data_IF_158411957571
#
_entry.id   IF_158411957571
#
_cell.length_a   1.000
_cell.length_b   1.000
_cell.length_c   1.000
_cell.angle_alpha   90.00
_cell.angle_beta   90.00
_cell.angle_gamma   90.00
#
_symmetry.space_group_name_H-M   'P 1'
#
loop_
_entity.id
_entity.type
_entity.pdbx_description
1 polymer ?
#
# COMPACT_ATOMS: atom_id res chain seq x y z
N UNK A 1 -14.62 -22.55 -33.42
CA UNK A 1 -14.15 -22.32 -32.02
C UNK A 1 -14.86 -22.46 -31.07
N UNK A 2 -14.48 -23.71 -30.51
CA UNK A 2 -15.84 -24.02 -29.59
C UNK A 2 -15.78 -23.03 -27.94
N UNK A 3 -17.03 -23.30 -27.84
CA UNK A 3 -16.95 -22.77 -25.83
C UNK A 3 -16.07 -23.18 -25.23
N UNK A 4 -15.07 -24.45 -25.11
CA UNK A 4 -14.70 -25.01 -24.74
C UNK A 4 -12.82 -24.16 -25.06
N UNK A 5 -12.54 -24.01 -26.19
CA UNK A 5 -11.03 -23.43 -26.19
C UNK A 5 -11.73 -21.70 -25.98
N UNK A 6 -12.95 -21.35 -25.80
CA UNK A 6 -12.86 -19.93 -25.64
C UNK A 6 -12.19 -19.34 -23.69
N UNK A 7 -12.84 -20.70 -23.25
CA UNK A 7 -12.78 -21.03 -21.78
C UNK A 7 -11.29 -21.30 -21.59
N UNK A 8 -10.92 -22.32 -22.29
CA UNK A 8 -9.88 -22.91 -22.18
C UNK A 8 -8.26 -21.70 -22.64
N UNK A 9 -8.53 -20.87 -23.44
CA UNK A 9 -7.85 -19.57 -23.68
C UNK A 9 -8.15 -18.22 -22.47
N UNK A 10 -9.20 -18.20 -22.12
CA UNK A 10 -9.64 -17.41 -21.03
C UNK A 10 -8.72 -17.76 -19.33
N UNK A 11 -8.40 -18.80 -19.47
CA UNK A 11 -7.83 -19.57 -18.54
C UNK A 11 -6.42 -19.37 -18.38
N UNK A 12 -6.01 -19.97 -19.65
CA UNK A 12 -4.30 -19.55 -20.21
C UNK A 12 -3.93 -18.72 -19.80
N UNK A 13 -4.72 -17.15 -20.28
CA UNK A 13 -4.20 -16.15 -20.09
C UNK A 13 -4.35 -15.67 -18.86
N UNK A 14 -5.62 -15.84 -18.14
CA UNK A 14 -5.75 -15.26 -16.83
C UNK A 14 -4.65 -16.31 -15.93
N UNK A 15 -3.87 -17.16 -16.22
CA UNK A 15 -3.12 -18.00 -14.98
C UNK A 15 -1.86 -17.28 -15.33
N UNK A 16 -1.73 -16.75 -16.94
CA UNK A 16 -0.18 -16.20 -17.28
C UNK A 16 -0.29 -14.55 -16.84
N UNK A 17 -1.32 -13.95 -16.69
CA UNK A 17 -1.86 -12.59 -15.70
C UNK A 17 -1.16 -12.64 -14.30
N UNK A 18 -1.77 -14.36 -13.98
CA UNK A 18 -1.89 -14.13 -12.29
C UNK A 18 -0.71 -14.81 -12.28
N UNK A 19 0.08 -15.41 -13.27
CA UNK A 19 1.84 -16.00 -12.61
C UNK A 19 2.81 -14.59 -12.77
N UNK A 20 2.47 -13.87 -13.81
CA UNK A 20 3.42 -12.19 -13.85
C UNK A 20 3.32 -11.70 -12.73
N UNK A 21 2.24 -11.46 -12.22
CA UNK A 21 1.61 -10.77 -11.39
C UNK A 21 2.06 -11.45 -9.33
N UNK A 22 2.01 -12.82 -9.72
CA UNK A 22 2.11 -13.29 -8.30
C UNK A 22 3.88 -13.17 -8.09
N UNK A 23 4.80 -13.05 -8.82
CA UNK A 23 5.67 -12.83 -8.89
C UNK A 23 6.00 -10.91 -8.71
N UNK A 24 5.73 -10.08 -9.20
CA UNK A 24 5.72 -8.84 -8.74
C UNK A 24 5.45 -8.58 -7.30
N UNK A 25 4.35 -9.25 -6.76
CA UNK A 25 3.33 -9.27 -5.36
C UNK A 25 4.81 -10.11 -4.40
N UNK A 26 5.19 -11.35 -4.97
CA UNK A 26 6.45 -12.02 -3.53
C UNK A 26 7.83 -11.08 -3.91
N UNK A 27 7.67 -10.59 -4.54
CA UNK A 27 9.23 -9.22 -4.55
C UNK A 27 8.88 -8.17 -3.83
N UNK A 28 7.69 -7.59 -4.15
CA UNK A 28 7.24 -6.60 -3.40
C UNK A 28 6.98 -6.73 -2.20
N UNK A 29 6.31 -7.32 -1.87
CA UNK A 29 5.62 -7.87 0.23
C UNK A 29 7.29 -8.68 0.90
N UNK A 30 8.13 -9.31 -0.25
CA UNK A 30 9.41 -9.72 -0.05
C UNK A 30 10.59 -8.53 -0.02
N UNK A 31 10.49 -7.33 -0.34
CA UNK A 31 11.70 -5.87 -0.33
C UNK A 31 10.60 -5.28 1.15
N UNK A 32 9.58 -5.34 0.90
CA UNK A 32 8.81 -4.66 2.34
C UNK A 32 9.46 -5.41 3.43
N UNK A 33 9.24 -7.14 3.88
CA UNK A 33 9.74 -8.04 5.06
C UNK A 33 11.36 -7.44 5.07
N UNK A 34 12.26 -7.36 3.66
CA UNK A 34 13.30 -7.08 3.94
C UNK A 34 14.21 -5.82 4.55
N UNK A 35 13.13 -4.87 4.29
CA UNK A 35 13.45 -3.38 5.00
C UNK A 35 13.32 -3.25 6.22
N UNK A 36 12.25 -4.32 6.34
CA UNK A 36 11.70 -4.43 7.86
C UNK A 36 12.70 -4.94 8.75
N UNK A 37 13.29 -6.41 8.36
CA UNK A 37 14.12 -6.79 9.05
C UNK A 37 15.55 -6.18 8.97
N UNK A 38 15.54 -5.36 7.93
CA UNK A 38 17.40 -5.59 7.92
C UNK A 38 17.65 -3.82 8.33
N UNK A 39 16.56 -2.76 8.59
CA UNK A 39 16.68 -1.15 8.32
C UNK A 39 15.72 -1.04 9.60
N UNK A 40 16.91 -0.43 10.54
CA UNK A 40 16.43 -0.04 11.86
C UNK A 40 15.77 0.90 11.87
N UNK A 41 14.83 0.94 12.81
CA UNK A 41 13.75 2.43 12.89
C UNK A 41 14.94 3.96 13.18
N UNK A 42 16.16 3.60 13.76
CA UNK A 42 17.08 4.83 13.49
C UNK A 42 17.87 5.14 12.22
N UNK A 43 18.16 4.11 11.70
CA UNK A 43 18.27 4.49 10.23
C UNK A 43 17.27 4.72 9.22
N UNK A 44 16.15 4.38 9.25
CA UNK A 44 14.84 4.77 8.60
C UNK A 44 14.65 6.41 8.78
N UNK A 45 14.54 6.87 10.33
CA UNK A 45 14.11 8.02 10.53
C UNK A 45 15.57 8.90 10.46
N UNK A 46 16.66 8.67 10.50
CA UNK A 46 17.87 9.40 10.19
C UNK A 46 17.73 9.67 8.22
N UNK A 47 17.19 9.04 7.38
CA UNK A 47 17.59 8.98 6.16
C UNK A 47 15.81 9.88 5.53
N UNK A 48 15.11 9.07 6.00
CA UNK A 48 13.60 9.27 5.80
C UNK A 48 12.16 10.45 6.61
N UNK A 49 13.42 10.99 8.08
CA UNK A 49 12.05 11.30 9.51
C UNK A 49 12.34 12.67 9.12
N UNK A 50 13.14 13.64 7.65
CA UNK A 50 12.45 14.96 7.68
C UNK A 50 11.80 15.17 6.49
N UNK A 51 11.44 15.97 5.90
CA UNK A 51 10.40 16.29 4.91
C UNK A 51 11.61 17.40 4.19
N UNK A 52 12.80 17.32 4.37
CA UNK A 52 13.85 18.04 3.39
C UNK A 52 13.73 17.35 1.95
N UNK A 53 14.59 17.87 1.45
CA UNK A 53 14.29 17.80 -0.38
C UNK A 53 14.70 16.72 -0.31
N UNK A 54 16.12 16.61 0.30
CA UNK A 54 16.81 15.02 0.40
C UNK A 54 16.41 13.95 0.60
N UNK A 55 15.75 14.10 1.47
CA UNK A 55 15.16 12.31 2.02
C UNK A 55 13.99 12.44 1.12
N UNK A 56 13.06 12.97 0.51
CA UNK A 56 12.11 13.15 -1.02
C UNK A 56 13.00 12.50 -1.79
N UNK A 57 14.04 13.33 -2.69
CA UNK A 57 14.64 12.67 -3.36
C UNK A 57 15.37 11.19 -3.17
N UNK A 58 15.90 10.85 -2.31
CA UNK A 58 16.14 9.61 -1.86
C UNK A 58 15.31 8.36 -2.03
N UNK A 59 13.97 8.62 -1.33
CA UNK A 59 12.99 8.06 -1.22
C UNK A 59 12.04 7.94 -3.00
N UNK A 60 12.01 9.31 -3.83
CA UNK A 60 11.76 8.77 -5.40
C UNK A 60 12.93 8.35 -6.22
N UNK A 61 14.24 8.39 -5.66
CA UNK A 61 14.87 7.27 -5.82
C UNK A 61 14.67 5.70 -5.56
N UNK A 62 14.43 5.10 -4.81
CA UNK A 62 14.33 3.96 -4.02
C UNK A 62 13.02 3.63 -4.62
N UNK A 63 11.88 4.56 -5.23
CA UNK A 63 10.31 4.17 -5.31
C UNK A 63 10.67 3.99 -7.31
N UNK A 64 11.30 4.63 -7.65
CA UNK A 64 12.00 4.19 -9.40
C UNK A 64 12.77 3.49 -9.46
N UNK A 65 13.68 3.07 -8.48
CA UNK A 65 14.01 1.75 -8.68
C UNK A 65 13.41 0.28 -8.66
N UNK A 66 12.53 0.63 -7.31
CA UNK A 66 11.36 -0.75 -6.56
C UNK A 66 10.12 -1.36 -7.84
N UNK A 67 10.00 -0.76 -8.97
CA UNK A 67 9.00 -1.03 -9.89
C UNK A 67 8.08 -1.92 -9.20
N UNK A 68 7.56 -1.59 -8.27
CA UNK A 68 6.32 -2.03 -7.44
C UNK A 68 5.24 -1.48 -7.70
N UNK A 69 3.85 -2.87 -8.04
CA UNK A 69 2.36 -2.48 -8.20
C UNK A 69 1.86 -1.85 -7.02
N UNK A 70 0.99 -1.32 -7.30
CA UNK A 70 0.39 -0.06 -6.08
C UNK A 70 -0.03 -0.33 -4.63
N UNK A 71 0.02 -1.92 -4.69
CA UNK A 71 -0.75 -2.67 -3.50
C UNK A 71 0.67 -2.90 -2.61
N UNK A 72 1.62 -3.15 -3.56
CA UNK A 72 3.01 -3.40 -2.92
C UNK A 72 3.66 -2.09 -2.32
N UNK A 73 3.30 -0.85 -3.05
CA UNK A 73 3.95 0.54 -2.35
C UNK A 73 3.49 0.55 -1.76
N UNK A 74 1.89 0.69 -1.94
CA UNK A 74 1.36 0.74 -0.32
C UNK A 74 1.35 0.34 0.63
N UNK A 75 1.39 -0.98 1.06
CA UNK A 75 2.15 -1.67 2.14
C UNK A 75 3.59 -1.34 2.43
N UNK A 76 4.36 -1.08 1.22
CA UNK A 76 5.80 -0.38 2.04
C UNK A 76 5.39 1.17 2.31
N UNK A 77 4.73 1.99 1.71
CA UNK A 77 4.59 3.12 2.40
C UNK A 77 4.17 2.91 3.79
N UNK A 78 3.22 2.54 4.18
CA UNK A 78 2.71 2.10 5.40
C UNK A 78 3.35 1.73 6.40
N UNK A 79 4.59 0.77 5.93
CA UNK A 79 5.50 0.30 7.27
C UNK A 79 6.69 1.17 7.05
N UNK A 80 7.14 2.25 6.47
CA UNK A 80 7.92 3.58 6.39
C UNK A 80 7.11 4.47 7.46
N UNK A 81 6.27 4.65 7.19
CA UNK A 81 5.23 5.47 7.92
C UNK A 81 5.10 4.87 9.66
N UNK A 82 4.62 3.93 9.32
CA UNK A 82 5.17 3.12 11.18
C UNK A 82 5.61 3.16 11.69
N UNK A 83 7.04 2.86 10.69
CA UNK A 83 8.72 2.87 11.28
C UNK A 83 9.30 4.45 12.03
N UNK A 84 8.60 5.66 11.44
CA UNK A 84 9.19 6.69 11.50
C UNK A 84 9.14 7.26 10.50
N UNK A 85 9.33 6.90 9.35
CA UNK A 85 9.48 7.84 8.26
C UNK A 85 8.03 8.86 8.37
N UNK A 86 8.97 10.22 7.47
CA UNK A 86 7.88 10.98 7.61
C UNK A 86 6.66 10.27 6.11
N UNK A 87 5.29 11.59 6.33
CA UNK A 87 4.63 11.34 5.96
C UNK A 87 4.31 11.11 4.70
N UNK A 88 5.00 12.87 4.29
CA UNK A 88 5.44 12.98 2.93
C UNK A 88 6.20 12.30 2.13
N UNK A 89 7.36 12.13 3.17
CA UNK A 89 8.46 10.89 2.57
C UNK A 89 8.00 9.39 2.35
N UNK A 90 6.95 8.78 2.79
CA UNK A 90 6.35 7.94 2.62
C UNK A 90 5.41 7.56 1.38
N UNK A 91 4.64 9.25 1.29
CA UNK A 91 3.29 9.41 -0.21
C UNK A 91 4.55 9.82 -1.23
N UNK A 92 6.06 10.55 -0.91
CA UNK A 92 6.87 10.46 -1.68
C UNK A 92 7.18 9.67 -2.44
N UNK A 93 7.65 8.22 -1.88
CA UNK A 93 8.01 7.09 -2.20
C UNK A 93 6.96 6.21 -3.09
N UNK A 94 6.19 6.53 -2.63
CA UNK A 94 4.78 5.24 -3.05
C UNK A 94 4.40 6.32 -4.17
N UNK A 95 4.32 6.90 -4.64
CA UNK A 95 4.14 8.11 -5.80
C UNK A 95 5.08 7.99 -7.06
N UNK A 96 6.23 8.02 -6.70
CA UNK A 96 7.62 7.70 -7.18
C UNK A 96 7.66 6.32 -7.92
N UNK A 97 7.42 4.86 -6.96
CA UNK A 97 7.32 3.68 -7.07
C UNK A 97 6.14 3.47 -8.12
N UNK A 98 5.02 4.41 -8.25
CA UNK A 98 4.39 3.89 -9.50
C UNK A 98 3.97 4.74 -11.15
N UNK A 99 4.87 6.03 -10.86
CA UNK A 99 5.38 6.64 -11.98
C UNK A 99 6.92 6.94 -12.06
N UNK A 100 7.83 6.60 -11.91
CA UNK A 100 9.06 6.34 -11.95
C UNK A 100 9.69 5.29 -12.39
N UNK A 101 8.51 4.15 -12.96
CA UNK A 101 9.31 3.11 -12.99
C UNK A 101 10.11 2.96 -14.45
N UNK A 102 11.46 2.85 -14.70
CA UNK A 102 12.48 2.56 -15.40
C UNK A 102 11.82 1.80 -16.35
N UNK A 103 11.46 0.32 -15.75
CA UNK A 103 11.15 -0.44 -16.39
C UNK A 103 9.70 0.23 -18.09
N UNK A 104 8.58 0.66 -17.06
CA UNK A 104 7.53 1.50 -18.48
C UNK A 104 8.31 2.47 -19.32
N UNK A 105 9.17 2.79 -18.45
CA UNK A 105 9.50 4.16 -19.11
C UNK A 105 10.56 3.95 -20.24
N UNK A 106 11.51 2.67 -20.23
CA UNK A 106 12.23 2.13 -21.41
C UNK A 106 11.03 1.45 -22.36
N UNK A 107 9.86 0.61 -21.94
CA UNK A 107 8.88 0.05 -23.09
C UNK A 107 8.21 1.15 -23.77
N UNK A 108 7.70 2.72 -23.02
CA UNK A 108 7.45 3.79 -23.56
C UNK A 108 8.47 4.53 -24.71
N UNK A 109 9.84 4.36 -24.35
CA UNK A 109 10.48 5.19 -25.16
C UNK A 109 10.78 4.27 -26.60
N UNK A 110 10.45 2.97 -26.25
CA UNK A 110 10.56 1.99 -27.70
C UNK A 110 9.54 2.19 -28.44
N UNK A 111 8.19 2.14 -27.67
CA UNK A 111 7.15 2.05 -28.73
C UNK A 111 6.37 3.63 -29.14
N UNK A 112 6.58 4.40 -28.56
CA UNK A 112 5.76 5.88 -28.86
C UNK A 112 7.13 6.30 -28.59
N UNK A 113 8.29 6.60 -28.28
CA UNK A 113 9.24 7.47 -28.83
C UNK A 113 9.66 8.46 -27.43
N UNK A 114 10.98 8.84 -27.33
CA UNK A 114 11.75 9.39 -26.28
C UNK A 114 11.24 10.75 -26.13
N UNK A 115 10.45 11.36 -26.47
CA UNK A 115 9.16 12.57 -26.20
C UNK A 115 8.33 12.31 -25.19
N UNK A 116 7.65 11.05 -25.37
CA UNK A 116 6.70 10.35 -24.31
C UNK A 116 7.59 10.27 -22.90
N UNK A 117 8.62 9.33 -23.16
CA UNK A 117 8.97 8.60 -22.14
C UNK A 117 9.80 10.02 -21.43
N UNK A 118 10.34 11.08 -21.79
CA UNK A 118 10.78 11.88 -21.00
C UNK A 118 9.44 12.40 -20.50
N UNK A 119 8.47 13.02 -20.83
CA UNK A 119 7.08 13.75 -20.06
C UNK A 119 7.00 13.05 -19.10
N UNK A 120 6.83 12.05 -18.94
CA UNK A 120 6.78 10.96 -18.48
C UNK A 120 7.43 11.02 -16.92
N UNK A 121 8.91 10.70 -17.30
CA UNK A 121 9.51 11.27 -15.66
C UNK A 121 9.58 13.05 -15.36
N UNK A 122 9.62 13.59 -16.38
CA UNK A 122 9.20 14.92 -15.65
C UNK A 122 7.93 15.22 -15.04
N UNK A 123 7.03 14.49 -15.72
CA UNK A 123 5.64 14.52 -14.98
C UNK A 123 5.61 14.19 -13.44
N UNK A 124 6.17 13.04 -13.86
CA UNK A 124 6.00 12.44 -12.44
C UNK A 124 7.05 12.84 -11.45
N UNK A 125 8.27 13.60 -11.94
CA UNK A 125 9.21 14.10 -10.97
C UNK A 125 8.53 15.66 -10.59
N UNK A 126 7.75 16.45 -11.45
CA UNK A 126 6.70 17.77 -10.89
C UNK A 126 5.58 17.34 -9.72
N UNK A 127 4.94 15.70 -9.98
CA UNK A 127 4.00 15.56 -9.14
C UNK A 127 4.33 15.45 -8.20
N UNK A 128 5.81 14.69 -7.86
CA UNK A 128 6.24 14.41 -6.84
C UNK A 128 6.81 15.95 -6.02
N UNK A 129 6.82 16.96 -6.61
CA UNK A 129 7.37 18.32 -5.93
C UNK A 129 6.28 19.09 -5.57
N UNK A 130 5.49 18.61 -6.56
CA UNK A 130 3.94 19.71 -5.74
C UNK A 130 3.30 18.25 -4.73
N UNK A 131 3.94 17.14 -4.59
CA UNK A 131 3.35 16.86 -3.15
C UNK A 131 3.95 16.75 -2.08
N UNK A 132 5.72 17.31 -2.42
CA UNK A 132 5.97 17.60 -1.42
C UNK A 132 5.90 19.11 -0.59
N UNK A 133 5.59 19.82 -2.07
CA UNK A 133 5.24 21.76 -1.32
C UNK A 133 3.22 21.41 -0.48
N UNK A 134 2.18 20.21 -1.09
CA UNK A 134 1.15 20.59 -0.50
C UNK A 134 0.86 19.57 0.70
N UNK A 135 1.33 18.38 0.54
CA UNK A 135 1.04 17.58 1.97
C UNK A 135 1.27 18.00 3.07
N UNK A 136 2.93 19.15 3.34
CA UNK A 136 3.31 19.34 4.56
C UNK A 136 2.05 20.64 5.10
N UNK A 137 1.57 21.02 3.99
CA UNK A 137 0.35 22.34 4.40
C UNK A 137 -1.09 21.70 4.30
N UNK A 138 -1.33 21.06 3.88
CA UNK A 138 -2.64 20.23 3.75
C UNK A 138 -2.80 19.18 4.95
N UNK A 139 -1.89 18.80 5.70
CA UNK A 139 -1.62 17.79 6.77
C UNK A 139 -1.29 17.95 7.89
N UNK A 140 -1.83 18.81 8.97
CA UNK A 140 -1.10 18.91 10.45
C UNK A 140 -0.30 18.00 10.75
N UNK A 141 0.82 18.08 11.65
CA UNK A 141 1.76 17.18 11.71
C UNK A 141 0.90 16.35 12.94
N UNK A 142 0.09 16.97 13.59
CA UNK A 142 -0.66 16.76 15.02
C UNK A 142 -1.55 15.85 13.88
N UNK A 143 -1.88 15.62 13.14
CA UNK A 143 -3.36 14.30 12.49
C UNK A 143 -2.05 13.70 12.10
N UNK A 144 -1.01 13.37 11.74
CA UNK A 144 0.31 12.67 11.31
C UNK A 144 0.85 11.71 12.34
N UNK A 145 0.74 12.40 13.65
CA UNK A 145 1.00 11.77 14.64
C UNK A 145 -0.06 11.02 15.41
N UNK A 146 -1.26 11.52 15.42
CA UNK A 146 -2.51 11.10 15.73
C UNK A 146 -2.76 9.59 14.73
N UNK A 147 -2.59 9.98 13.57
CA UNK A 147 -2.58 8.67 12.70
C UNK A 147 -1.56 7.32 12.88
N UNK A 148 0.00 8.05 13.05
CA UNK A 148 0.82 6.85 13.47
C UNK A 148 0.16 6.23 14.78
N UNK A 149 0.14 6.78 15.72
CA UNK A 149 -0.13 6.26 17.09
C UNK A 149 -1.94 4.67 16.96
N UNK A 150 -2.65 5.32 16.26
CA UNK A 150 -3.83 4.50 15.26
C UNK A 150 -3.08 3.50 15.12
N UNK A 151 -1.91 3.11 13.93
CA UNK A 151 -1.39 1.99 13.78
C UNK A 151 -0.96 0.84 14.35
N UNK A 152 -1.63 -0.43 14.10
CA UNK A 152 -1.33 -1.54 14.99
C UNK A 152 0.27 -1.48 15.33
N UNK A 153 1.03 -1.87 15.70
CA UNK A 153 2.07 -1.76 16.01
C UNK A 153 3.07 -0.67 16.59
N UNK A 154 2.66 0.76 16.80
CA UNK A 154 3.56 1.71 17.49
C UNK A 154 3.41 1.57 18.73
N UNK A 155 2.60 0.93 19.90
CA UNK A 155 2.37 1.13 20.88
C UNK A 155 3.47 -0.08 21.69
N UNK A 156 4.17 0.73 22.70
CA UNK A 156 4.85 0.25 24.07
C UNK A 156 3.50 -0.22 24.34
N UNK A 157 4.05 -1.42 25.33
CA UNK A 157 3.51 -2.19 26.45
C UNK A 157 2.24 -3.22 26.11
N UNK A 158 2.65 -4.56 26.54
CA UNK A 158 1.57 -5.57 27.09
C UNK A 158 0.77 -5.98 25.70
N UNK A 159 1.57 -7.16 24.92
CA UNK A 159 0.28 -8.77 24.92
C UNK A 159 -0.51 -8.40 24.37
N UNK A 160 -0.29 -9.47 22.79
CA UNK A 160 -1.34 -9.62 21.91
C UNK A 160 -1.18 -9.40 20.15
N UNK A 161 -0.01 -10.46 19.80
CA UNK A 161 -0.07 -10.54 17.91
C UNK A 161 -0.11 -9.16 17.27
N UNK A 162 1.10 -8.46 17.31
CA UNK A 162 0.72 -7.37 16.20
C UNK A 162 2.64 -6.88 16.28
N UNK A 163 3.05 -7.12 15.23
CA UNK A 163 4.16 -6.48 14.29
C UNK A 163 5.59 -6.42 15.40
N UNK A 164 5.47 -7.33 16.18
CA UNK A 164 6.79 -7.69 17.12
C UNK A 164 8.20 -6.81 16.97
N UNK A 165 8.74 -5.85 17.22
CA UNK A 165 10.17 -5.33 17.45
C UNK A 165 11.31 -7.23 17.25
N UNK A 166 11.81 -6.44 15.83
CA UNK A 166 12.35 -8.18 15.84
C UNK A 166 13.14 -7.94 17.45
N UNK A 167 13.22 -9.66 17.22
CA UNK A 167 13.59 -10.19 18.66
C UNK A 167 15.33 -9.96 19.04
N UNK A 168 15.67 -10.40 17.51
CA UNK A 168 17.11 -9.78 17.94
C UNK A 168 17.85 -9.26 16.96
N UNK A 169 17.22 -7.83 17.01
CA UNK A 169 17.80 -6.58 16.78
C UNK A 169 18.95 -5.95 17.07
N UNK A 170 19.96 -6.68 17.89
CA UNK A 170 21.10 -6.16 18.59
C UNK A 170 22.48 -6.26 16.92
N UNK A 171 22.51 -5.63 16.46
CA UNK A 171 23.58 -5.43 15.59
C UNK A 171 23.58 -4.73 14.09
N UNK A 172 24.55 -4.33 13.63
CA UNK A 172 24.82 -3.38 12.48
C UNK A 172 23.86 -4.32 11.32
N UNK A 173 23.04 -3.91 9.86
CA UNK A 173 22.70 -4.64 8.88
C UNK A 173 23.48 -5.34 8.30
N UNK A 174 24.45 -5.20 8.06
CA UNK A 174 25.34 -6.30 7.25
C UNK A 174 25.64 -7.63 8.39
N UNK A 175 25.32 -7.66 9.51
CA UNK A 175 25.02 -9.11 10.37
C UNK A 175 24.26 -9.67 10.54
N UNK A 176 22.86 -8.76 10.14
CA UNK A 176 21.37 -9.30 10.52
C UNK A 176 21.19 -9.89 8.80
N UNK A 177 21.95 -9.41 7.85
CA UNK A 177 21.66 -10.29 6.60
C UNK A 177 22.55 -11.43 6.16
N UNK A 178 23.19 -11.69 6.99
CA UNK A 178 24.15 -12.86 6.96
C UNK A 178 23.56 -13.82 7.68
N UNK A 179 22.81 -13.64 8.91
CA UNK A 179 21.85 -14.39 9.96
C UNK A 179 20.62 -15.20 9.11
N UNK A 180 20.40 -16.04 9.37
CA UNK A 180 18.68 -17.25 9.08
C UNK A 180 18.24 -16.72 10.21
N UNK A 181 18.23 -16.17 11.50
CA UNK A 181 17.31 -15.39 12.37
C UNK A 181 16.27 -13.84 10.92
N UNK A 182 17.71 -13.33 10.80
CA UNK A 182 17.36 -12.49 9.95
C UNK A 182 16.20 -12.15 8.84
N UNK A 183 16.04 -13.61 7.97
CA UNK A 183 15.59 -13.99 7.34
C UNK A 183 14.23 -14.40 7.77
N UNK A 184 14.11 -14.88 9.07
CA UNK A 184 13.07 -15.58 9.40
C UNK A 184 12.00 -14.29 9.45
N UNK A 185 12.60 -13.15 10.29
CA UNK A 185 12.31 -12.16 10.66
C UNK A 185 11.31 -11.68 9.01
N UNK A 186 12.10 -11.55 7.93
CA UNK A 186 12.08 -10.75 6.73
C UNK A 186 10.63 -11.65 6.18
N UNK A 187 10.84 -12.68 6.12
CA UNK A 187 9.76 -13.99 5.76
C UNK A 187 8.17 -13.23 6.50
N UNK A 188 8.49 -13.08 7.69
CA UNK A 188 7.21 -13.48 9.11
C UNK A 188 6.70 -12.11 8.78
N UNK A 189 7.37 -10.92 8.01
CA UNK A 189 6.97 -9.19 8.32
C UNK A 189 5.95 -9.17 6.78
N UNK A 190 6.92 -9.80 5.77
CA UNK A 190 5.99 -10.18 4.27
C UNK A 190 5.07 -11.42 4.32
N UNK A 191 4.52 -12.25 4.91
CA UNK A 191 3.62 -12.97 5.56
C UNK A 191 2.35 -11.79 6.04
N UNK A 192 2.38 -10.81 6.93
CA UNK A 192 2.38 -10.33 7.96
C UNK A 192 1.58 -9.10 7.06
N UNK A 193 2.36 -8.58 5.92
CA UNK A 193 1.72 -7.68 4.97
C UNK A 193 0.89 -8.59 4.12
N UNK A 194 1.07 -9.54 3.27
CA UNK A 194 0.20 -10.39 2.36
C UNK A 194 -1.16 -10.09 3.23
N UNK A 195 -0.81 -10.89 4.61
CA UNK A 195 -2.20 -11.56 5.30
C UNK A 195 -3.29 -10.15 5.52
N UNK A 196 -2.57 -8.89 5.56
CA UNK A 196 -3.06 -7.74 5.46
C UNK A 196 -3.86 -7.35 4.27
N UNK A 197 -3.30 -7.12 3.37
CA UNK A 197 -3.64 -6.80 1.90
C UNK A 197 -4.76 -7.62 1.26
N UNK A 198 -4.35 -9.30 1.75
CA UNK A 198 -5.72 -10.29 1.34
C UNK A 198 -6.77 -10.20 2.16
N UNK A 199 -7.03 -9.68 3.31
CA UNK A 199 -8.50 -8.64 3.85
C UNK A 199 -8.83 -7.76 3.14
N UNK A 200 -8.29 -6.95 3.11
CA UNK A 200 -8.13 -5.47 2.44
C UNK A 200 -9.09 -5.87 0.75
N UNK A 201 -8.57 -6.89 0.30
CA UNK A 201 -9.15 -7.10 -1.05
C UNK A 201 -10.26 -8.12 -1.02
N UNK A 202 -10.29 -8.91 0.04
CA UNK A 202 -11.69 -10.05 -0.01
C UNK A 202 -12.95 -8.53 0.60
N UNK A 203 -12.41 -7.85 1.42
CA UNK A 203 -13.59 -7.05 1.74
C UNK A 203 -14.28 -5.75 0.43
N UNK A 204 -13.22 -5.64 -0.04
CA UNK A 204 -13.45 -4.79 -0.82
C UNK A 204 -14.07 -5.37 -2.25
N UNK A 205 -14.03 -7.15 -2.34
CA UNK A 205 -14.49 -7.50 -3.63
C UNK A 205 -16.47 -8.38 -3.12
N UNK A 206 -16.35 -8.33 -1.61
CA UNK A 206 -17.48 -8.49 -0.75
C UNK A 206 -18.41 -7.46 -0.77
N UNK A 207 -17.79 -5.85 -0.73
CA UNK A 207 -18.43 -5.19 -0.53
C UNK A 207 -18.90 -4.79 -2.40
N UNK A 208 -17.95 -4.74 -2.75
CA UNK A 208 -18.82 -4.68 -4.36
C UNK A 208 -19.79 -5.57 -4.73
N UNK A 209 -19.79 -7.18 -4.60
CA UNK A 209 -20.57 -7.86 -4.88
C UNK A 209 -21.45 -7.54 -4.06
N UNK A 210 -21.43 -7.44 -2.83
CA UNK A 210 -23.07 -6.67 -1.81
C UNK A 210 -23.45 -5.35 -2.95
N UNK A 211 -22.85 -4.43 -3.17
CA UNK A 211 -23.36 -3.32 -4.17
C UNK A 211 -23.80 -3.65 -4.85
N UNK A 212 -23.46 -4.67 -6.47
CA UNK A 212 -23.93 -5.04 -7.39
C UNK A 212 -25.63 -5.94 -7.12
N UNK A 213 -25.47 -6.62 -5.95
CA UNK A 213 -27.05 -7.10 -5.27
C UNK A 213 -27.82 -6.27 -5.02
N UNK A 214 -27.28 -5.20 -4.41
CA UNK A 214 -28.45 -3.80 -3.83
C UNK A 214 -29.29 -3.20 -5.66
N UNK A 215 -28.15 -2.87 -6.37
CA UNK A 215 -28.07 -2.49 -7.83
C UNK A 215 -29.01 -3.11 -8.56
N UNK A 216 -28.93 -4.55 -8.30
CA UNK A 216 -29.75 -5.46 -8.95
C UNK A 216 -31.59 -5.39 -9.04
N UNK A 217 -31.97 -4.91 -7.12
CA UNK A 217 -33.26 -5.01 -7.27
C UNK A 217 -33.70 -3.71 -7.12
N UNK A 218 -34.53 -4.12 -8.37
CA UNK A 218 -35.31 -2.88 -9.04
C UNK A 218 -35.02 -1.43 -8.82
N UNK A 219 -34.92 -1.09 -10.35
CA UNK A 219 -34.78 0.63 -10.60
C UNK A 219 -36.19 1.19 -10.41
N UNK A 220 -36.02 2.40 -9.43
CA UNK A 220 -37.24 3.40 -9.32
C UNK A 220 -36.47 4.19 -9.54
N UNK A 221 -36.51 5.62 -10.58
CA UNK A 221 -36.00 6.92 -10.88
C UNK A 221 -36.58 8.18 -9.64
N UNK A 222 -35.94 8.36 -8.42
CA UNK A 222 -36.03 9.09 -8.20
C UNK A 222 -34.45 9.75 -7.16
N UNK A 223 -34.36 11.10 -7.73
CA UNK A 223 -33.31 11.93 -7.31
C UNK A 223 -33.05 12.14 -5.40
N UNK A 224 -31.56 12.06 -5.66
CA UNK A 224 -30.64 12.63 -4.84
C UNK A 224 -30.88 12.21 -3.21
N UNK A 225 -30.28 10.75 -3.52
CA UNK A 225 -29.95 10.27 -1.90
C UNK A 225 -28.82 9.29 -1.79
N UNK A 226 -27.77 9.68 -2.10
CA UNK A 226 -25.91 9.20 -2.26
C UNK A 226 -24.90 9.65 -1.12
N UNK A 227 -25.60 10.18 0.14
CA UNK A 227 -24.61 10.29 1.02
C UNK A 227 -24.88 9.85 2.42
N UNK A 228 -26.37 9.27 2.81
CA UNK A 228 -26.65 8.99 3.90
C UNK A 228 -26.43 7.60 4.46
N UNK A 229 -25.57 6.54 3.37
CA UNK A 229 -25.66 4.91 3.72
C UNK A 229 -24.47 4.73 4.51
N UNK A 230 -23.19 5.65 4.33
CA UNK A 230 -22.10 5.21 4.54
C UNK A 230 -21.77 5.53 6.26
N UNK A 231 -22.34 6.43 6.71
CA UNK A 231 -22.10 7.26 8.05
C UNK A 231 -22.53 6.50 9.56
N UNK A 232 -23.95 5.75 9.43
CA UNK A 232 -24.52 5.01 10.60
C UNK A 232 -24.27 3.81 10.68
N UNK A 233 -23.36 2.76 9.50
CA UNK A 233 -22.38 1.59 9.58
C UNK A 233 -21.50 1.88 10.65
N UNK A 234 -20.67 2.62 10.66
CA UNK A 234 -19.65 3.26 11.01
C UNK A 234 -20.06 3.05 13.01
N UNK A 235 -21.42 3.68 13.43
CA UNK A 235 -21.45 3.75 14.47
C UNK A 235 -21.99 2.76 14.87
N UNK A 236 -22.50 1.76 14.91
CA UNK A 236 -23.01 0.60 15.24
C UNK A 236 -21.55 -0.44 15.51
N UNK A 237 -20.78 -0.46 14.35
CA UNK A 237 -19.37 -1.81 14.96
C UNK A 237 -18.94 -1.31 15.96
N UNK A 238 -18.91 -0.07 17.04
CA UNK A 238 -18.14 0.38 18.41
C UNK A 238 -19.13 -0.19 19.54
N UNK A 239 -20.42 -0.45 19.24
CA UNK A 239 -20.97 -0.92 20.74
C UNK A 239 -21.78 -2.29 20.49
N UNK A 240 -20.93 -2.62 20.85
CA UNK A 240 -21.13 -4.68 20.67
C UNK A 240 -22.29 -4.78 20.95
N UNK A 241 -23.29 -4.89 20.25
CA UNK A 241 -24.78 -5.67 20.09
C UNK A 241 -25.25 -5.87 18.94
N UNK A 242 -26.18 -7.19 18.70
CA UNK A 242 -26.83 -7.79 18.06
C UNK A 242 -28.00 -6.81 17.80
N UNK A 243 -27.83 -5.63 17.25
CA UNK A 243 -29.16 -4.64 16.70
C UNK A 243 -29.64 -5.26 15.28
N UNK A 244 -30.76 -6.06 14.85
CA UNK A 244 -31.70 -6.10 14.03
C UNK A 244 -31.66 -4.60 13.27
N UNK A 245 -31.01 -4.89 11.92
CA UNK A 245 -31.37 -3.66 11.17
C UNK A 245 -32.68 -3.66 10.40
N UNK A 246 -33.29 -3.03 11.48
CA UNK A 246 -35.02 -2.65 10.95
C UNK A 246 -34.89 -1.22 9.92
N UNK A 247 -34.65 -1.17 9.01
CA UNK A 247 -34.97 -0.18 8.31
C UNK A 247 -36.25 1.00 8.32
N UNK A 248 -36.43 1.66 9.32
CA UNK A 248 -37.12 2.83 9.71
C UNK A 248 -36.97 3.90 8.93
N UNK A 249 -37.97 3.57 7.80
CA UNK A 249 -38.36 4.84 7.07
C UNK A 249 -39.51 5.61 7.37
N UNK A 250 -38.63 7.00 7.65
CA UNK A 250 -39.86 8.40 8.14
C UNK A 250 -40.67 8.57 7.00
#
# INVERSE_FOLDING_TARGET
MGVVDVIGRGLADGAAMFWQTLWALVLGFGLSGAVQAFASRAELQRALGDHRAASIARDGLFGAVSSSCSYAASALAKTLFARGADFTAAQAFMFASTNLVLELGIVSWLLIGWQFAAAEFIGGALMIALLALVLPRAVPSAEQEAARKALPGTGQGHGGHGQAQPRHAAGPWRTRLRSPAGWADAAGYAISDLTMVRREVLFGFAHAISSLRCAGGTAAPSRRRHISCGTEVFAAADAGRPGTIACRVP
#
